data_IF_278693178015
#
_entry.id   IF_278693178015
#
_cell.length_a   1.000
_cell.length_b   1.000
_cell.length_c   1.000
_cell.angle_alpha   90.00
_cell.angle_beta   90.00
_cell.angle_gamma   90.00
#
_symmetry.space_group_name_H-M   'P 1'
#
loop_
_entity.id
_entity.type
_entity.pdbx_description
1 polymer ?
#
# COMPACT_ATOMS: atom_id res chain seq x y z
N UNK A 1 -17.23 2.44 -9.05
CA UNK A 1 -15.56 3.53 -8.71
C UNK A 1 -14.33 2.91 -9.88
N UNK A 2 -13.70 4.25 -10.96
CA UNK A 2 -13.04 4.09 -12.04
C UNK A 2 -12.02 4.94 -11.55
N UNK A 3 -10.51 3.72 -11.82
CA UNK A 3 -9.57 4.82 -11.90
C UNK A 3 -8.70 4.54 -13.42
N UNK A 4 -7.18 5.36 -13.72
CA UNK A 4 -6.70 4.93 -14.16
C UNK A 4 -4.99 4.91 -13.80
N UNK A 5 -4.64 3.61 -14.82
CA UNK A 5 -2.90 3.08 -14.26
C UNK A 5 -2.15 4.63 -14.59
N UNK A 6 -1.75 5.52 -14.41
CA UNK A 6 -0.52 6.44 -14.64
C UNK A 6 0.92 5.81 -14.90
N UNK A 7 1.36 5.01 -13.52
CA UNK A 7 2.64 4.51 -13.51
C UNK A 7 2.69 3.02 -13.66
N UNK A 8 3.11 2.60 -13.90
CA UNK A 8 3.38 1.02 -13.64
C UNK A 8 4.94 0.34 -13.50
N UNK A 9 5.40 0.00 -12.08
CA UNK A 9 6.59 -0.23 -11.75
C UNK A 9 7.28 -1.42 -11.16
N UNK A 10 8.47 -1.73 -11.74
CA UNK A 10 8.90 -3.07 -11.18
C UNK A 10 10.33 -3.03 -10.33
N UNK A 11 10.86 -4.01 -9.34
CA UNK A 11 12.32 -4.28 -9.18
C UNK A 11 12.28 -5.09 -8.37
N UNK A 12 13.70 -5.80 -8.59
CA UNK A 12 14.43 -6.34 -7.69
C UNK A 12 14.73 -6.03 -6.72
N UNK A 13 14.66 -6.55 -5.39
CA UNK A 13 15.80 -5.94 -4.33
C UNK A 13 17.49 -5.65 -4.62
N UNK A 14 17.54 -4.13 -4.43
CA UNK A 14 19.01 -3.72 -4.82
C UNK A 14 19.44 -2.82 -3.64
N UNK A 15 20.93 -3.26 -3.42
CA UNK A 15 21.41 -2.01 -3.03
C UNK A 15 21.46 -0.74 -3.13
N UNK A 16 20.94 0.05 -1.92
CA UNK A 16 20.45 1.24 -1.66
C UNK A 16 21.54 2.40 -1.28
N UNK A 17 22.18 3.41 -1.12
CA UNK A 17 22.86 4.16 -0.33
C UNK A 17 21.99 4.71 0.81
N UNK A 18 22.80 4.92 2.02
CA UNK A 18 21.92 5.66 2.46
C UNK A 18 22.72 6.14 3.52
N UNK A 19 22.92 7.49 3.45
CA UNK A 19 23.91 8.27 3.35
C UNK A 19 25.20 8.20 3.42
N UNK A 20 26.62 8.81 3.54
CA UNK A 20 27.91 8.98 3.23
C UNK A 20 28.91 7.60 3.47
N UNK A 21 28.75 6.32 4.09
CA UNK A 21 29.12 5.39 3.92
C UNK A 21 28.13 3.83 4.59
N UNK A 22 26.98 4.08 4.51
CA UNK A 22 25.91 2.79 4.51
C UNK A 22 24.95 2.58 3.40
N UNK A 23 24.98 1.41 3.23
CA UNK A 23 24.24 0.97 2.21
C UNK A 23 22.79 -0.04 2.36
N UNK A 24 21.57 -0.44 2.36
CA UNK A 24 20.63 -1.36 2.58
C UNK A 24 20.23 -1.86 1.56
N UNK A 25 19.95 -3.10 1.49
CA UNK A 25 19.50 -4.01 0.72
C UNK A 25 17.81 -3.40 0.40
N UNK A 26 17.03 -3.14 -0.35
CA UNK A 26 15.60 -2.88 -0.72
C UNK A 26 14.95 -3.38 -1.85
N UNK A 27 13.65 -3.28 -1.83
CA UNK A 27 13.04 -3.69 -2.86
C UNK A 27 12.03 -2.36 -2.94
N UNK A 28 12.71 -1.40 -2.22
CA UNK A 28 11.86 -0.35 -2.29
C UNK A 28 11.74 0.76 -3.90
N UNK A 29 13.23 0.39 -4.35
CA UNK A 29 13.80 0.65 -5.97
C UNK A 29 13.59 0.04 -7.03
N UNK A 30 11.99 1.23 -7.57
CA UNK A 30 11.46 -0.28 -8.74
C UNK A 30 11.68 0.89 -9.94
N UNK A 31 11.63 0.46 -11.10
CA UNK A 31 11.70 1.06 -12.44
C UNK A 31 10.32 1.25 -13.26
N UNK A 32 10.19 1.93 -14.16
CA UNK A 32 9.09 2.27 -14.78
C UNK A 32 8.90 1.40 -15.60
N UNK A 33 8.33 0.59 -16.61
CA UNK A 33 7.64 -0.86 -17.51
C UNK A 33 6.59 -0.36 -17.80
N UNK A 34 6.54 -0.43 -18.95
CA UNK A 34 5.07 -0.60 -20.41
C UNK A 34 4.10 -1.54 -20.17
N UNK A 35 4.24 -2.98 -18.99
CA UNK A 35 3.66 -4.00 -19.11
C UNK A 35 4.38 -4.89 -17.89
N UNK A 36 3.36 -5.43 -16.89
CA UNK A 36 4.08 -6.42 -16.43
C UNK A 36 3.14 -7.90 -16.23
N UNK A 37 3.24 -8.80 -16.25
CA UNK A 37 2.40 -10.09 -15.88
C UNK A 37 2.58 -10.04 -14.32
N UNK A 38 0.90 -10.07 -13.92
CA UNK A 38 0.79 -10.39 -13.06
C UNK A 38 0.67 -11.97 -11.96
N UNK A 39 1.07 -12.44 -11.42
CA UNK A 39 1.76 -13.71 -10.64
C UNK A 39 0.25 -13.45 -9.04
N UNK A 40 -0.24 -14.68 -9.02
CA UNK A 40 -0.60 -15.35 -7.29
C UNK A 40 0.70 -14.84 -6.09
N UNK A 41 1.82 -14.57 -6.56
CA UNK A 41 2.86 -14.08 -5.93
C UNK A 41 3.47 -12.51 -6.36
N UNK A 42 2.84 -12.24 -6.94
CA UNK A 42 3.22 -10.84 -7.26
C UNK A 42 3.74 -10.47 -8.56
N UNK A 43 4.13 -9.02 -8.93
CA UNK A 43 4.64 -9.29 -9.87
C UNK A 43 6.03 -9.92 -11.01
N UNK A 44 5.93 -10.79 -12.02
CA UNK A 44 7.87 -10.96 -12.30
C UNK A 44 8.77 -9.59 -12.10
N UNK A 45 9.30 -10.05 -11.94
CA UNK A 45 10.40 -9.87 -12.14
C UNK A 45 10.32 -8.58 -10.81
N UNK A 46 9.61 -8.16 -9.96
CA UNK A 46 9.54 -7.89 -8.73
C UNK A 46 9.99 -8.79 -7.51
N UNK A 47 10.93 -7.98 -6.61
CA UNK A 47 11.31 -9.04 -6.02
C UNK A 47 11.16 -7.80 -4.49
N UNK A 48 10.53 -9.13 -3.39
CA UNK A 48 10.74 -8.30 -2.16
C UNK A 48 11.85 -8.79 -1.54
N UNK A 49 12.23 -8.01 -1.02
CA UNK A 49 13.61 -7.98 -0.23
C UNK A 49 13.35 -8.87 1.16
N UNK A 50 12.51 -8.47 1.96
CA UNK A 50 11.97 -8.73 3.09
C UNK A 50 10.27 -9.56 3.13
N UNK A 51 10.72 -10.72 2.76
CA UNK A 51 8.89 -11.21 2.89
C UNK A 51 8.21 -11.43 3.90
N UNK A 52 8.83 -11.40 5.14
CA UNK A 52 8.55 -11.68 6.31
C UNK A 52 8.09 -10.18 6.97
N UNK A 53 8.02 -8.77 6.35
CA UNK A 53 7.90 -7.54 6.44
C UNK A 53 6.76 -6.93 5.39
N UNK A 54 6.99 -7.61 4.36
CA UNK A 54 6.51 -6.95 2.72
C UNK A 54 5.99 -7.26 1.71
N UNK A 55 5.70 -9.11 2.27
CA UNK A 55 5.77 -9.92 1.00
C UNK A 55 4.36 -10.74 1.41
N UNK A 56 4.32 -11.78 0.81
CA UNK A 56 3.07 -13.12 1.07
C UNK A 56 1.77 -12.58 0.04
N UNK A 57 0.91 -13.39 -0.43
CA UNK A 57 -0.17 -13.64 -1.38
C UNK A 57 -0.86 -12.84 -1.04
N UNK A 58 -1.14 -12.27 0.42
CA UNK A 58 -1.84 -10.69 0.58
C UNK A 58 -1.16 -9.36 0.27
N UNK A 59 -0.12 -9.03 -0.59
CA UNK A 59 0.85 -8.24 -0.68
C UNK A 59 1.33 -7.50 -2.75
N UNK A 60 0.65 -8.91 -3.20
CA UNK A 60 0.99 -9.44 -4.34
C UNK A 60 0.87 -7.81 -5.13
N UNK A 61 0.41 -6.59 -5.03
CA UNK A 61 0.92 -5.51 -5.91
C UNK A 61 0.71 -4.48 -4.32
N UNK A 62 1.21 -3.13 -4.47
CA UNK A 62 1.46 -2.15 -3.95
C UNK A 62 0.41 -1.21 -4.95
N UNK A 63 -0.20 -0.01 -4.16
CA UNK A 63 -1.25 0.74 -5.30
C UNK A 63 -0.61 2.67 -4.32
N UNK A 64 -0.25 3.40 -4.88
CA UNK A 64 -0.24 4.63 -4.67
C UNK A 64 -1.26 5.58 -5.26
N UNK A 65 -2.02 6.48 -4.31
CA UNK A 65 -2.59 7.36 -5.87
C UNK A 65 -1.90 8.16 -5.98
N UNK A 66 -1.71 9.18 -7.46
CA UNK A 66 -1.54 9.71 -7.86
C UNK A 66 -1.33 11.38 -7.12
N UNK A 67 -2.81 11.68 -6.97
CA UNK A 67 -2.89 12.95 -6.33
C UNK A 67 -1.99 13.70 -5.48
N UNK A 68 -1.65 12.28 -4.55
CA UNK A 68 -0.25 12.61 -3.30
C UNK A 68 0.73 13.13 -3.92
N UNK A 69 1.14 12.60 -5.25
CA UNK A 69 2.64 12.91 -6.03
C UNK A 69 2.46 15.15 -5.70
N UNK A 70 1.55 15.09 -6.07
CA UNK A 70 1.48 16.67 -6.81
C UNK A 70 1.40 17.16 -5.73
N UNK A 71 0.71 16.71 -4.49
CA UNK A 71 0.84 17.50 -2.98
C UNK A 71 2.50 17.33 -2.48
N UNK A 72 2.66 16.13 -2.74
CA UNK A 72 4.29 15.84 -1.80
C UNK A 72 4.99 17.30 -2.92
N UNK A 73 4.84 17.16 -3.83
CA UNK A 73 5.89 18.12 -5.09
C UNK A 73 5.79 19.42 -4.20
N UNK A 74 4.44 19.93 -4.24
CA UNK A 74 4.11 21.13 -3.89
C UNK A 74 4.88 21.46 -2.29
N UNK A 75 4.65 20.61 -1.38
CA UNK A 75 4.66 20.92 -0.07
C UNK A 75 6.06 21.19 -0.09
N UNK A 76 7.16 20.20 -0.39
CA UNK A 76 8.38 20.80 -0.08
C UNK A 76 9.12 21.11 -1.77
N UNK A 77 8.56 21.47 -2.78
CA UNK A 77 9.59 22.45 -3.62
C UNK A 77 10.24 21.02 -4.20
N UNK A 78 9.64 19.83 -4.40
CA UNK A 78 10.69 18.68 -5.29
C UNK A 78 9.98 18.40 -6.58
N UNK A 79 10.79 16.87 -7.66
CA UNK A 79 9.93 16.45 -7.86
C UNK A 79 10.34 14.86 -7.66
N UNK A 80 9.50 14.40 -6.81
CA UNK A 80 9.26 12.89 -6.86
C UNK A 80 9.59 12.02 -7.95
N UNK A 81 10.36 11.01 -8.08
CA UNK A 81 10.81 10.20 -9.00
C UNK A 81 9.58 8.77 -8.89
N UNK A 82 9.42 8.66 -9.86
CA UNK A 82 8.66 7.19 -10.47
C UNK A 82 8.23 6.32 -9.32
N UNK A 83 7.61 5.60 -9.16
CA UNK A 83 7.55 4.66 -7.92
C UNK A 83 8.46 5.26 -6.90
N UNK A 84 8.18 6.61 -6.74
CA UNK A 84 9.01 7.20 -5.34
C UNK A 84 8.78 7.04 -3.90
N UNK A 85 7.35 5.88 -3.45
CA UNK A 85 6.88 5.58 -2.59
C UNK A 85 6.97 3.96 -2.90
N UNK A 86 7.42 3.18 -3.98
CA UNK A 86 7.89 1.76 -3.79
C UNK A 86 6.58 1.24 -4.34
N UNK A 87 5.78 1.74 -4.96
CA UNK A 87 4.88 1.46 -5.14
C UNK A 87 4.85 0.58 -6.96
N UNK A 88 3.83 -0.47 -7.00
CA UNK A 88 3.78 -1.50 -8.10
C UNK A 88 2.50 -0.48 -9.27
N UNK A 89 1.44 -0.17 -8.73
CA UNK A 89 1.07 1.01 -9.55
C UNK A 89 0.37 2.43 -8.85
N UNK A 90 0.60 3.59 -9.68
CA UNK A 90 0.46 4.78 -9.66
C UNK A 90 -0.70 5.05 -10.12
N UNK A 91 -2.10 5.48 -9.45
CA UNK A 91 -3.21 5.23 -10.15
C UNK A 91 -4.21 6.57 -9.65
N UNK A 92 -5.01 7.10 -10.61
CA UNK A 92 -5.76 8.43 -10.49
C UNK A 92 -7.37 7.68 -10.23
N UNK A 93 -8.01 9.12 -9.14
CA UNK A 93 -9.22 8.89 -8.46
C UNK A 93 -9.60 7.60 -7.18
N UNK A 94 -8.29 7.45 -6.43
CA UNK A 94 -8.81 5.65 -5.62
C UNK A 94 -7.97 6.28 -4.45
N UNK A 95 -8.38 7.26 -3.95
CA UNK A 95 -7.72 7.58 -2.75
C UNK A 95 -8.21 6.99 -1.41
N UNK A 96 -7.67 6.86 -0.21
CA UNK A 96 -7.20 5.79 0.73
C UNK A 96 -9.36 6.11 1.22
N UNK A 97 -9.56 7.33 1.03
CA UNK A 97 -11.05 7.61 2.08
C UNK A 97 -11.67 6.94 0.88
N UNK A 98 -11.62 6.74 -0.37
CA UNK A 98 -12.99 6.04 -1.39
C UNK A 98 -12.70 4.50 -1.24
N UNK A 99 -11.45 4.52 -1.33
CA UNK A 99 -11.06 2.94 -1.14
C UNK A 99 -11.61 2.20 0.03
N UNK A 100 -12.19 1.06 -0.12
CA UNK A 100 -12.12 -0.39 0.76
C UNK A 100 -11.57 -1.29 0.74
N UNK A 101 -11.16 -2.09 2.64
CA UNK A 101 -10.54 -3.04 2.35
C UNK A 101 -11.30 -3.96 1.93
N UNK A 102 -11.56 -5.32 1.06
CA UNK A 102 -12.12 -5.93 0.12
C UNK A 102 -12.65 -5.46 -1.47
N UNK A 103 -12.85 -4.45 -1.91
CA UNK A 103 -12.90 -4.07 -3.16
C UNK A 103 -11.75 -5.28 -3.72
N UNK A 104 -12.84 -5.35 -5.15
CA UNK A 104 -11.86 -5.88 -6.13
C UNK A 104 -12.41 -5.01 -7.37
N UNK A 105 -11.03 -5.08 -7.83
CA UNK A 105 -10.38 -4.54 -9.20
C UNK A 105 -10.27 -5.34 -10.13
N UNK A 106 -10.90 -4.88 -11.51
CA UNK A 106 -10.35 -5.50 -12.90
C UNK A 106 -9.61 -4.79 -13.34
N UNK A 107 -8.16 -5.02 -13.90
CA UNK A 107 -7.14 -4.14 -14.48
C UNK A 107 -6.42 -5.39 -15.27
N UNK A 108 -6.82 -4.74 -16.90
CA UNK A 108 -6.55 -5.65 -17.63
C UNK A 108 -6.82 -6.74 -18.08
N UNK A 109 -6.06 -7.93 -17.52
CA UNK A 109 -6.09 -9.05 -17.49
C UNK A 109 -6.13 -9.58 -16.13
N UNK A 110 -5.66 -8.90 -15.21
CA UNK A 110 -6.00 -9.17 -13.92
C UNK A 110 -7.00 -8.82 -13.03
N UNK A 111 -7.24 -9.48 -12.06
CA UNK A 111 -8.09 -9.10 -11.05
C UNK A 111 -7.40 -9.32 -9.24
N UNK A 112 -7.55 -8.12 -8.79
CA UNK A 112 -6.77 -7.83 -7.59
C UNK A 112 -8.10 -7.73 -6.13
N UNK A 113 -8.09 -8.00 -5.39
CA UNK A 113 -8.50 -7.47 -4.03
C UNK A 113 -7.53 -6.50 -3.30
N UNK A 114 -8.22 -5.76 -2.43
CA UNK A 114 -7.48 -4.46 -1.44
C UNK A 114 -7.43 -5.73 -0.19
N UNK A 115 -6.68 -5.48 0.42
CA UNK A 115 -6.41 -6.45 1.81
C UNK A 115 -5.81 -6.12 3.00
N UNK A 116 -5.32 -4.80 2.83
CA UNK A 116 -4.78 -3.85 3.66
C UNK A 116 -4.49 -2.67 3.14
N UNK A 117 -4.64 -1.70 4.37
CA UNK A 117 -3.63 -0.19 4.86
C UNK A 117 -2.46 -0.13 4.58
N UNK A 118 -1.63 0.19 3.61
CA UNK A 118 -0.20 -0.08 3.42
C UNK A 118 0.38 0.80 5.05
N UNK A 119 1.11 -0.02 5.59
CA UNK A 119 1.90 0.72 6.55
C UNK A 119 3.50 1.34 6.41
N UNK A 120 3.33 2.77 5.97
CA UNK A 120 4.81 3.32 5.81
C UNK A 120 5.84 3.04 6.29
N UNK A 121 6.87 3.17 5.72
CA UNK A 121 7.99 2.96 6.66
C UNK A 121 9.24 3.83 6.19
N UNK A 122 9.95 3.95 7.19
CA UNK A 122 11.28 4.89 7.09
C UNK A 122 12.20 4.98 5.68
N UNK A 123 12.13 3.66 4.81
CA UNK A 123 12.58 3.92 3.53
C UNK A 123 12.22 4.67 2.87
N UNK A 124 10.77 5.05 2.60
CA UNK A 124 10.29 6.47 2.12
C UNK A 124 10.76 7.29 2.40
N UNK A 125 11.38 7.79 3.24
CA UNK A 125 12.22 9.25 3.43
C UNK A 125 13.68 8.89 2.92
N UNK A 126 14.21 7.77 3.36
CA UNK A 126 15.63 7.19 2.61
C UNK A 126 15.54 7.51 1.18
N UNK A 127 14.64 6.64 0.87
CA UNK A 127 14.72 6.91 -0.94
C UNK A 127 14.63 8.18 -1.41
N UNK A 128 14.27 8.74 -0.99
CA UNK A 128 13.55 10.23 -1.49
C UNK A 128 14.44 11.26 -0.59
N UNK A 129 15.45 11.16 -0.52
CA UNK A 129 16.82 12.06 0.22
C UNK A 129 15.85 13.01 1.60
N UNK A 130 14.71 12.42 1.61
CA UNK A 130 13.71 13.93 2.47
C UNK A 130 13.35 12.72 3.67
N UNK A 131 13.39 12.85 4.57
CA UNK A 131 13.34 12.36 5.85
C UNK A 131 12.06 13.01 6.61
N UNK A 132 11.07 14.15 6.25
CA UNK A 132 10.18 14.62 6.82
C UNK A 132 9.35 14.17 5.86
N UNK A 133 9.12 13.48 4.64
CA UNK A 133 8.29 12.85 3.76
C UNK A 133 7.92 11.42 4.61
N UNK A 134 8.44 10.88 5.19
CA UNK A 134 8.57 9.79 5.76
C UNK A 134 7.06 10.22 7.07
N UNK A 135 7.48 10.99 7.43
CA UNK A 135 6.62 11.58 8.81
C UNK A 135 5.15 12.38 8.05
N UNK A 136 5.39 12.56 7.05
CA UNK A 136 3.95 13.76 7.27
C UNK A 136 3.26 12.62 6.00
N UNK A 137 3.86 11.47 5.38
CA UNK A 137 3.26 9.90 4.56
C UNK A 137 1.82 9.65 6.00
N UNK A 138 2.74 9.54 7.06
CA UNK A 138 2.12 8.59 8.27
C UNK A 138 1.50 9.69 9.04
N UNK A 139 1.62 10.80 9.26
CA UNK A 139 0.56 11.72 9.82
C UNK A 139 -0.70 12.03 8.93
N UNK A 140 -0.33 11.79 7.30
CA UNK A 140 -1.60 12.14 6.55
C UNK A 140 -2.23 11.13 6.31
N UNK A 141 -1.94 10.14 6.67
CA UNK A 141 -2.22 8.05 6.28
C UNK A 141 -2.36 8.52 4.94
N UNK A 142 -1.72 8.85 3.69
CA UNK A 142 -1.19 9.04 2.40
C UNK A 142 -0.66 8.21 2.10
N UNK A 143 -0.75 6.95 2.40
CA UNK A 143 0.32 5.81 2.53
C UNK A 143 0.12 4.52 1.09
N UNK A 144 -1.49 4.87 0.74
CA UNK A 144 -1.82 3.90 -0.42
C UNK A 144 -2.21 2.72 0.31
N UNK A 145 -2.27 1.43 -0.69
CA UNK A 145 -2.69 -0.17 0.32
C UNK A 145 -2.34 -0.97 -0.63
N UNK A 146 -2.70 -2.05 -0.15
CA UNK A 146 -1.99 -3.68 -0.95
C UNK A 146 -3.33 -4.00 -1.29
N UNK A 147 -2.64 -5.17 -2.16
CA UNK A 147 -3.85 -6.24 -2.52
C UNK A 147 -3.29 -7.59 -2.93
N UNK A 148 -4.26 -8.27 -2.90
CA UNK A 148 -4.24 -10.01 -3.21
C UNK A 148 -4.16 -9.92 -4.90
N UNK A 149 -3.52 -10.66 -5.48
CA UNK A 149 -4.00 -10.93 -6.65
C UNK A 149 -4.69 -11.96 -6.98
N UNK A 150 -5.96 -12.02 -7.54
CA UNK A 150 -7.48 -12.75 -7.28
C UNK A 150 -7.42 -13.53 -8.96
N UNK A 151 -6.94 -13.29 -9.67
CA UNK A 151 -6.75 -13.50 -11.55
C UNK A 151 -5.50 -12.90 -11.62
N UNK A 152 -4.71 -14.10 -12.41
CA UNK A 152 -3.25 -13.85 -13.09
C UNK A 152 -3.46 -13.25 -14.49
N UNK A 153 -2.20 -12.15 -14.63
CA UNK A 153 -2.66 -11.77 -15.80
C UNK A 153 -1.30 -10.65 -16.00
N UNK A 154 -1.69 -10.08 -17.28
CA UNK A 154 -0.95 -8.70 -18.03
C UNK A 154 -1.73 -7.76 -17.42
N UNK A 155 -1.14 -6.37 -16.95
CA UNK A 155 -1.50 -5.27 -17.23
C UNK A 155 0.06 -3.94 -17.75
N UNK A 156 -1.11 -3.23 -17.76
CA UNK A 156 -0.33 -2.56 -19.01
C UNK A 156 -0.49 -1.01 -18.57
N UNK A 157 0.57 -0.26 -18.64
CA UNK A 157 0.32 1.21 -18.25
C UNK A 157 -0.63 1.57 -18.98
N UNK A 158 -1.39 2.81 -18.33
CA UNK A 158 -3.26 3.40 -19.01
C UNK A 158 -3.93 2.26 -18.99
N UNK A 159 -4.22 1.10 -18.21
CA UNK A 159 -4.96 0.39 -18.02
C UNK A 159 -6.32 1.25 -17.19
N UNK A 160 -7.58 0.73 -17.32
CA UNK A 160 -8.40 1.23 -16.40
C UNK A 160 -8.31 0.18 -14.80
N UNK A 161 -8.59 0.99 -14.33
CA UNK A 161 -8.57 -0.10 -12.91
C UNK A 161 -10.22 0.46 -12.52
N UNK A 162 -11.35 -0.59 -12.52
CA UNK A 162 -12.76 -1.09 -12.85
C UNK A 162 -13.22 -1.78 -11.32
N UNK A 163 -13.47 -1.17 -10.75
CA UNK A 163 -14.21 -1.74 -9.70
C UNK A 163 -15.33 -2.89 -9.97
N UNK A 164 -15.11 -3.94 -9.40
CA UNK A 164 -16.13 -5.11 -9.73
C UNK A 164 -17.45 -5.59 -8.77
N UNK A 165 -16.67 -5.35 -7.38
CA UNK A 165 -17.09 -5.87 -6.71
C UNK A 165 -16.77 -4.82 -5.11
N UNK A 166 -17.51 -4.82 -4.37
CA UNK A 166 -17.57 -4.16 -3.26
C UNK A 166 -18.30 -4.54 -1.88
N UNK A 167 -17.78 -4.10 -1.02
CA UNK A 167 -18.43 -4.89 0.44
C UNK A 167 -18.67 -3.94 1.33
N UNK A 168 -20.05 -4.54 1.51
CA UNK A 168 -20.93 -3.90 2.94
C UNK A 168 -20.99 -2.97 3.43
N UNK A 169 -20.16 -3.71 4.26
CA UNK A 169 -19.36 -3.24 5.37
C UNK A 169 -18.80 -1.76 5.60
N UNK A 170 -18.07 -1.51 4.45
CA UNK A 170 -17.76 -0.21 3.68
C UNK A 170 -16.39 0.26 4.29
N UNK A 171 -15.52 -0.58 5.10
CA UNK A 171 -14.52 0.04 6.07
C UNK A 171 -13.09 0.53 5.11
N UNK A 172 -13.42 1.75 4.77
CA UNK A 172 -12.14 2.35 4.06
C UNK A 172 -10.58 2.03 4.59
N UNK A 173 -9.52 2.31 3.08
CA UNK A 173 -8.27 1.89 3.82
C UNK A 173 -7.67 3.93 5.10
N UNK A 174 -8.83 4.63 4.90
CA UNK A 174 -8.04 5.97 5.64
C UNK A 174 -9.31 5.54 7.11
N UNK A 175 -10.02 4.52 6.68
CA UNK A 175 -10.89 4.47 8.26
C UNK A 175 -9.78 3.31 9.07
N UNK A 176 -9.10 2.50 8.48
CA UNK A 176 -8.05 1.28 8.61
C UNK A 176 -6.82 2.13 9.34
N UNK A 177 -6.06 3.36 8.78
CA UNK A 177 -5.54 4.41 9.27
C UNK A 177 -5.32 5.21 10.17
N UNK A 178 -6.95 5.93 10.47
CA UNK A 178 -7.44 7.08 11.80
C UNK A 178 -6.99 5.90 12.91
N UNK A 179 -7.88 4.36 12.48
CA UNK A 179 -8.25 3.65 13.91
C UNK A 179 -6.75 2.58 14.54
N UNK A 180 -6.01 2.40 13.37
CA UNK A 180 -4.96 1.43 13.97
C UNK A 180 -3.63 1.85 13.08
N UNK A 181 -2.89 3.08 12.55
CA UNK A 181 -1.93 3.76 12.13
C UNK A 181 -2.40 4.91 13.30
N UNK A 182 -2.69 5.95 13.05
CA UNK A 182 -2.67 7.03 14.43
C UNK A 182 -3.53 6.55 15.93
N UNK A 183 -3.68 5.14 15.74
CA UNK A 183 -4.50 4.79 17.36
C UNK A 183 -5.24 5.46 17.43
N UNK A 184 -6.53 5.92 17.27
CA UNK A 184 -7.44 6.20 17.72
C UNK A 184 -8.33 5.39 18.08
N UNK A 185 -8.72 4.04 17.61
CA UNK A 185 -9.13 3.18 17.09
C UNK A 185 -9.87 2.74 18.69
N UNK A 186 -11.15 3.20 18.94
CA UNK A 186 -11.97 1.98 20.28
C UNK A 186 -12.27 0.18 19.81
N UNK A 187 -12.38 -0.37 20.96
CA UNK A 187 -12.38 -1.49 20.68
C UNK A 187 -13.57 -2.30 19.38
N UNK A 188 -14.60 -0.96 19.48
CA UNK A 188 -15.63 -1.74 18.53
C UNK A 188 -15.14 -1.16 17.27
N UNK A 189 -14.47 -0.49 17.06
CA UNK A 189 -13.70 0.26 15.48
C UNK A 189 -13.05 -0.85 15.15
N UNK A 190 -12.18 -1.50 16.21
CA UNK A 190 -11.17 -2.68 15.68
C UNK A 190 -11.84 -3.91 15.68
N UNK A 191 -13.09 -4.21 16.38
CA UNK A 191 -13.84 -5.38 15.87
C UNK A 191 -14.29 -5.14 14.77
N UNK A 192 -14.43 -3.84 13.83
CA UNK A 192 -15.57 -4.15 12.94
C UNK A 192 -14.43 -4.24 11.58
N UNK A 193 -12.71 -3.49 12.09
CA UNK A 193 -12.00 -4.03 11.13
C UNK A 193 -11.52 -5.25 11.31
N UNK A 194 -12.26 -6.52 11.92
CA UNK A 194 -11.35 -7.69 12.48
C UNK A 194 -12.65 -8.53 11.25
N UNK A 195 -13.49 -8.13 11.40
CA UNK A 195 -14.65 -8.72 10.80
C UNK A 195 -14.68 -8.68 8.73
N UNK A 196 -14.10 -7.72 8.75
CA UNK A 196 -13.57 -7.87 7.09
C UNK A 196 -12.95 -9.03 6.69
N UNK A 197 -13.97 -9.78 5.93
CA UNK A 197 -13.11 -11.17 5.59
C UNK A 197 -11.38 -11.27 4.54
N UNK A 198 -11.29 -9.74 3.72
CA UNK A 198 -10.75 -9.94 2.74
C UNK A 198 -9.30 -9.17 3.69
N UNK A 199 -9.45 -8.68 4.94
CA UNK A 199 -8.45 -8.58 5.52
C UNK A 199 -7.43 -9.30 5.61
N UNK A 200 -5.66 -8.52 5.30
CA UNK A 200 -4.50 -9.76 5.18
C UNK A 200 -4.62 -10.11 6.73
N UNK A 201 -4.07 -11.52 6.73
CA UNK A 201 -4.02 -12.30 8.17
C UNK A 201 -2.68 -11.33 8.79
N UNK A 202 -1.96 -11.07 8.35
CA UNK A 202 -0.85 -10.33 9.29
C UNK A 202 -1.49 -9.19 9.38
N UNK A 203 -2.65 -8.20 8.82
CA UNK A 203 -2.90 -6.69 9.70
C UNK A 203 -3.78 -7.23 10.25
N UNK A 204 -4.54 -8.37 10.53
CA UNK A 204 -5.50 -9.22 11.26
C UNK A 204 -4.87 -9.58 12.53
N UNK A 205 -3.79 -9.83 12.48
CA UNK A 205 -2.85 -10.14 13.81
C UNK A 205 -2.42 -8.78 14.71
N UNK A 206 -1.79 -7.70 13.86
CA UNK A 206 -1.51 -6.35 14.49
C UNK A 206 -2.54 -5.80 15.04
N UNK A 207 -4.00 -6.14 14.63
CA UNK A 207 -5.08 -5.39 15.07
C UNK A 207 -5.19 -6.26 16.27
N UNK A 208 -5.45 -7.32 15.95
CA UNK A 208 -5.88 -8.25 17.34
C UNK A 208 -4.60 -8.07 18.59
N UNK A 209 -3.71 -7.89 18.02
CA UNK A 209 -2.20 -7.64 19.66
C UNK A 209 -2.44 -5.89 19.97
N UNK A 210 -3.01 -5.25 18.92
CA UNK A 210 -3.63 -3.85 20.06
C UNK A 210 -4.91 -4.00 20.69
N UNK A 211 -5.37 -4.97 20.30
CA UNK A 211 -7.34 -4.86 20.57
C UNK A 211 -6.77 -5.99 22.24
N UNK A 212 -5.89 -6.87 22.60
CA UNK A 212 -5.20 -7.34 24.07
C UNK A 212 -4.41 -6.35 24.71
N UNK A 213 -4.18 -5.70 23.97
CA UNK A 213 -3.24 -4.69 24.52
C UNK A 213 -4.21 -3.37 25.14
N UNK A 214 -5.44 -3.13 24.52
CA UNK A 214 -5.89 -1.87 25.19
C UNK A 214 -6.88 -2.45 26.30
N UNK A 215 -7.30 -3.88 26.43
CA UNK A 215 -8.01 -4.93 27.54
C UNK A 215 -7.26 -4.86 28.58
N UNK A 216 -6.22 -5.18 28.14
CA UNK A 216 -4.73 -5.26 29.62
C UNK A 216 -4.29 -3.77 30.40
N UNK A 217 -4.70 -2.44 29.73
CA UNK A 217 -4.53 -1.37 30.09
C UNK A 217 -5.83 -1.23 31.07
N UNK A 218 -7.14 -1.31 30.51
CA UNK A 218 -8.60 -0.89 30.81
C UNK A 218 -8.74 -2.02 32.25
N UNK A 219 -8.16 -2.83 32.37
CA UNK A 219 -8.24 -3.72 33.46
C UNK A 219 -7.48 -3.64 34.72
N UNK A 220 -6.24 -2.40 34.65
CA UNK A 220 -5.51 -1.74 35.64
C UNK A 220 -5.97 -0.59 36.64
#
# INVERSE_FOLDING_TARGET
MEGKIIGLAIGKPKEMPVGKKRSMMTGIVKQPVEKAMLTQYGFVDDGQYDLAHHGGVDRTVCIYPAEHYERWNEQFGIELPPAAFGENLTVTGMLEKDVCIGDVFRIGQSIIQVTEARNPCATIGKRNDLSELFKEVRNTGYTGYLCRTIEVGEICLGDTVECIERPDDLVTVAYCHENILHGYGTEEEMIRILEVEALAERYRFDVETRLINLAMVNEK
#
